data_IF_124060075739
#
_entry.id   IF_124060075739
#
_cell.length_a   1.000
_cell.length_b   1.000
_cell.length_c   1.000
_cell.angle_alpha   90.00
_cell.angle_beta   90.00
_cell.angle_gamma   90.00
#
_symmetry.space_group_name_H-M   'P 1'
#
loop_
_entity.id
_entity.type
_entity.pdbx_description
1 polymer ?
#
# COMPACT_ATOMS: atom_id res chain seq x y z
N UNK A 1 43.66 59.98 31.73
CA UNK A 1 41.97 59.74 30.49
C UNK A 1 42.71 59.23 29.26
N UNK A 2 42.09 58.14 28.59
CA UNK A 2 40.82 57.14 29.04
C UNK A 2 41.52 55.67 28.51
N UNK A 3 40.54 54.90 29.26
CA UNK A 3 40.66 52.99 29.28
C UNK A 3 40.39 52.74 27.84
N UNK A 4 41.50 52.22 27.53
CA UNK A 4 40.70 50.91 25.82
C UNK A 4 40.50 49.81 26.53
N UNK A 5 39.50 49.38 26.38
CA UNK A 5 38.97 48.12 26.86
C UNK A 5 38.90 47.21 25.53
N UNK A 6 40.06 46.51 25.45
CA UNK A 6 39.99 45.37 24.53
C UNK A 6 38.72 44.16 24.93
N UNK A 7 37.76 44.39 24.03
CA UNK A 7 36.69 43.29 23.57
C UNK A 7 36.97 41.97 23.20
N UNK A 8 37.50 40.96 24.32
CA UNK A 8 37.54 39.95 23.69
C UNK A 8 36.54 39.31 23.12
N UNK A 9 36.53 39.40 21.16
CA UNK A 9 35.58 38.88 20.69
C UNK A 9 35.67 37.27 20.74
N UNK A 10 34.93 36.77 21.99
CA UNK A 10 34.49 35.28 21.54
C UNK A 10 34.02 35.11 20.41
N UNK A 11 34.33 34.73 19.10
CA UNK A 11 33.43 33.94 18.34
C UNK A 11 33.47 32.82 18.72
N UNK A 12 32.08 32.74 19.26
CA UNK A 12 30.58 31.37 19.25
C UNK A 12 30.66 31.20 17.71
N UNK A 13 31.73 30.43 17.34
CA UNK A 13 31.37 29.87 16.32
C UNK A 13 29.72 28.97 16.69
N UNK A 14 28.95 29.82 16.14
CA UNK A 14 27.78 28.54 16.06
C UNK A 14 27.68 27.69 15.45
N UNK A 15 27.27 26.52 16.28
CA UNK A 15 27.43 25.63 15.60
C UNK A 15 25.79 25.39 15.38
N UNK A 16 25.41 26.25 13.94
CA UNK A 16 24.30 25.92 13.03
C UNK A 16 24.59 24.60 12.21
N UNK A 17 24.63 23.67 12.69
CA UNK A 17 25.11 22.52 11.59
C UNK A 17 23.81 22.44 10.73
N UNK A 18 24.30 22.37 9.40
CA UNK A 18 23.65 22.66 7.91
C UNK A 18 22.80 21.97 8.15
N UNK A 19 21.56 22.52 8.41
CA UNK A 19 20.25 21.78 8.31
C UNK A 19 19.81 21.43 6.68
N UNK A 20 20.56 21.34 5.92
CA UNK A 20 20.03 21.12 4.53
C UNK A 20 20.45 19.94 4.28
N UNK A 21 20.19 18.67 3.62
CA UNK A 21 19.85 17.30 3.27
C UNK A 21 21.35 17.56 2.10
N UNK A 22 22.40 16.41 2.13
CA UNK A 22 23.44 16.78 0.75
C UNK A 22 22.96 16.00 -0.33
N UNK A 23 23.72 16.20 -1.49
CA UNK A 23 23.23 15.71 -2.89
C UNK A 23 22.81 13.59 -2.31
N UNK A 24 24.03 13.11 -1.69
CA UNK A 24 24.19 11.66 -1.54
C UNK A 24 22.82 11.38 -0.82
N UNK A 25 22.65 12.19 -0.26
CA UNK A 25 21.31 12.18 1.03
C UNK A 25 19.77 11.97 0.08
N UNK A 26 19.79 13.15 -0.25
CA UNK A 26 18.68 13.41 -1.49
C UNK A 26 18.54 12.01 -2.33
N UNK A 27 19.52 11.89 -3.05
CA UNK A 27 19.17 10.66 -4.06
C UNK A 27 19.68 9.56 -3.21
N UNK A 28 19.83 8.87 -2.30
CA UNK A 28 19.39 7.54 -1.42
C UNK A 28 18.19 7.79 -1.10
N UNK A 29 17.27 9.08 -0.58
CA UNK A 29 16.17 8.90 -0.07
C UNK A 29 15.07 8.71 -1.31
N UNK A 30 15.81 9.78 -2.30
CA UNK A 30 14.58 9.08 -4.07
C UNK A 30 14.38 7.82 -3.98
N UNK A 31 15.54 7.02 -3.90
CA UNK A 31 15.39 5.70 -4.49
C UNK A 31 14.85 4.83 -3.11
N UNK A 32 14.82 5.78 -2.26
CA UNK A 32 13.52 4.76 -0.95
C UNK A 32 12.38 5.12 -1.48
N UNK A 33 11.92 5.92 -1.56
CA UNK A 33 10.44 6.48 -2.03
C UNK A 33 10.24 5.32 -3.40
N UNK A 34 11.07 6.19 -4.04
CA UNK A 34 10.22 5.13 -5.07
C UNK A 34 10.69 3.55 -4.76
N UNK A 35 10.90 2.61 -4.06
CA UNK A 35 10.50 1.27 -3.59
C UNK A 35 9.25 1.37 -3.05
N UNK A 36 9.30 2.28 -2.41
CA UNK A 36 8.26 2.39 -1.25
C UNK A 36 6.71 2.63 -2.01
N UNK A 37 7.39 3.40 -3.08
CA UNK A 37 5.71 3.72 -3.98
C UNK A 37 5.66 2.34 -4.92
N UNK A 38 6.67 1.49 -5.47
CA UNK A 38 6.66 0.61 -6.68
C UNK A 38 6.03 -0.54 -5.05
N UNK A 39 6.05 -0.54 -3.85
CA UNK A 39 5.50 -1.76 -3.19
C UNK A 39 4.00 -1.23 -2.71
N UNK A 40 4.16 -0.22 -2.42
CA UNK A 40 2.87 0.37 -2.56
C UNK A 40 1.44 0.03 -3.13
N UNK A 41 2.43 0.38 -4.69
CA UNK A 41 1.25 0.12 -5.91
C UNK A 41 0.58 -1.95 -5.78
N UNK A 42 2.15 -2.25 -5.73
CA UNK A 42 1.30 -4.34 -5.67
C UNK A 42 0.21 -4.57 -4.50
N UNK A 43 0.52 -3.89 -3.06
CA UNK A 43 -0.18 -3.78 -2.15
C UNK A 43 -1.57 -3.33 -2.28
N UNK A 44 -1.99 -1.79 -3.58
CA UNK A 44 -2.84 -1.26 -4.03
C UNK A 44 -3.25 -2.91 -4.70
N UNK A 45 -2.79 -3.31 -5.39
CA UNK A 45 -2.96 -3.92 -7.05
C UNK A 45 -3.55 -5.61 -5.94
N UNK A 46 -3.37 -5.88 -4.79
CA UNK A 46 -3.88 -6.78 -4.05
C UNK A 46 -5.17 -7.04 -3.25
N UNK A 47 -4.96 -5.27 -2.72
CA UNK A 47 -6.59 -4.84 -2.56
C UNK A 47 -7.41 -4.82 -3.17
N UNK A 48 -7.40 -4.25 -4.26
CA UNK A 48 -7.90 -3.82 -5.79
C UNK A 48 -8.72 -5.27 -6.35
N UNK A 49 -8.20 -6.46 -6.09
CA UNK A 49 -8.62 -7.63 -6.38
C UNK A 49 -9.74 -8.48 -5.05
N UNK A 50 -9.82 -8.10 -3.95
CA UNK A 50 -10.17 -7.89 -3.33
C UNK A 50 -11.62 -7.33 -3.42
N UNK A 51 -11.47 -6.07 -3.88
CA UNK A 51 -12.64 -5.03 -4.38
C UNK A 51 -13.40 -5.50 -5.54
N UNK A 52 -12.81 -6.37 -6.14
CA UNK A 52 -13.57 -6.91 -7.24
C UNK A 52 -14.62 -8.15 -6.98
N UNK A 53 -14.70 -7.90 -5.56
CA UNK A 53 -16.18 -8.73 -5.13
C UNK A 53 -16.84 -7.99 -4.36
N UNK A 54 -18.40 -7.69 -3.60
CA UNK A 54 -18.75 -6.94 -3.22
C UNK A 54 -18.43 -7.02 -1.86
N UNK A 55 -19.06 -6.01 -0.57
CA UNK A 55 -19.22 -6.46 0.83
C UNK A 55 -20.24 -7.00 0.94
N UNK A 56 -19.90 -7.94 2.07
CA UNK A 56 -21.41 -8.51 2.53
C UNK A 56 -21.66 -7.41 3.56
N UNK A 57 -23.51 -7.49 3.56
CA UNK A 57 -23.81 -7.27 4.38
C UNK A 57 -24.76 -7.96 4.77
N UNK A 58 -24.85 -7.69 6.84
CA UNK A 58 -25.35 -8.66 7.40
C UNK A 58 -26.73 -8.94 7.00
N UNK A 59 -27.51 -10.18 7.11
CA UNK A 59 -28.68 -10.74 7.20
C UNK A 59 -29.03 -11.23 5.67
N UNK A 60 -28.43 -11.18 4.73
CA UNK A 60 -28.39 -12.53 3.72
C UNK A 60 -27.82 -13.71 3.87
N UNK A 61 -28.19 -15.03 3.26
CA UNK A 61 -27.79 -15.89 3.81
C UNK A 61 -26.22 -16.21 2.32
N UNK A 62 -25.26 -16.49 2.96
CA UNK A 62 -24.44 -16.47 2.40
C UNK A 62 -23.78 -16.87 0.99
N UNK A 63 -24.40 -18.22 0.58
CA UNK A 63 -24.86 -18.63 -0.95
C UNK A 63 -25.29 -17.37 -1.55
N UNK A 64 -26.77 -17.02 -1.63
CA UNK A 64 -27.19 -16.34 -1.98
C UNK A 64 -26.08 -14.81 -2.51
N UNK A 65 -25.69 -14.07 -1.96
CA UNK A 65 -24.60 -12.93 -1.35
C UNK A 65 -23.78 -13.37 -2.60
N UNK A 66 -23.32 -14.59 -2.42
CA UNK A 66 -21.91 -15.29 -3.34
C UNK A 66 -22.22 -15.59 -4.41
N UNK A 67 -23.49 -16.13 -4.91
CA UNK A 67 -23.78 -16.02 -6.37
C UNK A 67 -24.02 -14.64 -6.90
N UNK A 68 -24.78 -13.70 -6.24
CA UNK A 68 -24.52 -12.38 -6.67
C UNK A 68 -23.45 -11.36 -6.89
N UNK A 69 -22.59 -12.25 -6.33
CA UNK A 69 -21.57 -11.37 -6.19
C UNK A 69 -20.32 -11.32 -7.39
N UNK A 70 -20.41 -13.08 -8.01
CA UNK A 70 -20.19 -13.55 -9.19
C UNK A 70 -20.86 -13.10 -10.41
N UNK A 71 -22.16 -12.93 -10.03
CA UNK A 71 -23.02 -12.52 -11.46
C UNK A 71 -22.19 -10.78 -11.95
N UNK A 72 -22.02 -10.08 -10.66
CA UNK A 72 -21.51 -8.49 -10.93
C UNK A 72 -20.39 -8.69 -11.23
N UNK A 73 -19.54 -9.49 -10.77
CA UNK A 73 -18.06 -9.26 -11.00
C UNK A 73 -18.27 -9.19 -12.31
N UNK A 74 -18.71 -10.57 -13.19
CA UNK A 74 -18.84 -10.87 -14.60
C UNK A 74 -18.73 -9.69 -15.45
N UNK A 75 -20.26 -8.97 -15.16
CA UNK A 75 -20.64 -7.98 -15.70
C UNK A 75 -20.07 -6.65 -15.67
N UNK A 76 -19.06 -6.33 -14.56
CA UNK A 76 -18.15 -5.60 -14.38
C UNK A 76 -16.63 -5.78 -15.07
N UNK A 77 -15.98 -6.38 -15.03
CA UNK A 77 -14.84 -6.99 -15.62
C UNK A 77 -14.85 -8.24 -16.66
N UNK A 78 -15.51 -7.89 -17.80
CA UNK A 78 -15.64 -8.63 -18.51
C UNK A 78 -14.75 -10.16 -19.38
N UNK A 79 -12.93 -9.49 -19.07
CA UNK A 79 -12.12 -10.47 -19.18
C UNK A 79 -12.00 -11.83 -17.88
N UNK A 80 -12.77 -11.09 -16.92
CA UNK A 80 -12.56 -12.32 -15.90
C UNK A 80 -13.74 -13.41 -15.58
N UNK A 81 -13.73 -14.27 -15.22
CA UNK A 81 -14.62 -15.04 -14.50
C UNK A 81 -14.28 -15.17 -13.20
N UNK A 82 -15.55 -15.76 -12.80
CA UNK A 82 -16.11 -16.31 -11.00
C UNK A 82 -16.73 -17.56 -10.88
N UNK A 83 -16.21 -18.41 -10.19
CA UNK A 83 -16.81 -19.69 -9.77
C UNK A 83 -17.09 -19.83 -8.05
N UNK A 84 -18.56 -20.01 -8.14
CA UNK A 84 -18.63 -20.51 -6.47
C UNK A 84 -18.51 -21.73 -6.31
N UNK A 85 -17.82 -22.35 -5.48
CA UNK A 85 -17.46 -24.24 -4.68
C UNK A 85 -17.58 -23.82 -3.41
N UNK A 86 -18.50 -24.74 -2.92
CA UNK A 86 -18.92 -24.98 -1.50
C UNK A 86 -17.32 -26.09 -0.67
N UNK A 87 -16.79 -25.37 0.19
CA UNK A 87 -15.77 -25.99 0.92
C UNK A 87 -16.43 -27.03 1.83
N UNK A 88 -16.63 -26.04 2.80
CA UNK A 88 -17.60 -27.16 4.20
C UNK A 88 -18.83 -26.20 4.33
N UNK A 89 -19.40 -27.22 5.36
CA UNK A 89 -21.03 -26.20 5.75
C UNK A 89 -20.87 -24.90 6.47
N UNK A 90 -19.42 -24.02 6.43
CA UNK A 90 -19.65 -22.41 6.56
C UNK A 90 -18.98 -22.04 6.32
N UNK A 91 -18.34 -22.51 5.15
CA UNK A 91 -17.18 -22.01 4.07
C UNK A 91 -17.39 -22.33 2.70
N UNK A 92 -17.69 -21.37 2.00
CA UNK A 92 -17.63 -21.40 0.48
C UNK A 92 -15.97 -20.65 -0.36
N UNK A 93 -15.52 -21.28 -1.59
CA UNK A 93 -14.98 -20.55 -1.80
C UNK A 93 -15.21 -19.89 -3.55
N UNK A 94 -14.45 -18.77 -3.56
CA UNK A 94 -14.69 -18.29 -5.06
C UNK A 94 -13.41 -18.21 -5.90
N UNK A 95 -13.33 -19.15 -7.07
CA UNK A 95 -11.98 -18.93 -7.81
C UNK A 95 -12.84 -17.87 -9.30
N UNK A 96 -11.97 -17.02 -8.85
CA UNK A 96 -11.31 -15.99 -10.07
C UNK A 96 -10.72 -16.25 -11.01
N UNK A 97 -10.57 -16.18 -11.80
CA UNK A 97 -9.49 -16.30 -13.02
C UNK A 97 -9.62 -15.39 -14.41
N UNK A 98 -8.27 -14.79 -14.27
CA UNK A 98 -8.53 -13.56 -15.21
C UNK A 98 -8.17 -14.01 -16.67
N UNK A 99 -8.11 -13.73 -18.28
CA UNK A 99 -7.78 -14.03 -19.46
C UNK A 99 -6.33 -14.16 -19.51
N UNK A 100 -5.77 -15.34 -20.19
CA UNK A 100 -4.65 -15.22 -20.60
C UNK A 100 -3.80 -14.04 -21.26
N UNK A 101 -4.30 -13.43 -21.64
CA UNK A 101 -4.08 -11.89 -22.13
C UNK A 101 -3.94 -10.65 -21.19
N UNK A 102 -4.43 -11.12 -20.05
CA UNK A 102 -5.24 -10.00 -18.79
C UNK A 102 -5.76 -9.39 -18.51
N UNK A 103 -6.12 -9.02 -17.77
CA UNK A 103 -7.80 -7.95 -17.52
C UNK A 103 -7.24 -6.51 -16.83
N UNK A 104 -7.14 -5.59 -17.97
CA UNK A 104 -7.24 -4.30 -17.38
C UNK A 104 -8.02 -3.82 -16.66
N UNK A 105 -8.23 -3.77 -15.17
CA UNK A 105 -8.90 -3.17 -14.14
C UNK A 105 -8.36 -1.99 -13.42
N UNK A 106 -8.63 -0.77 -13.15
CA UNK A 106 -8.19 0.40 -12.73
C UNK A 106 -6.55 0.93 -12.93
N UNK A 107 -6.42 0.71 -14.70
CA UNK A 107 -4.99 0.78 -14.39
C UNK A 107 -4.14 0.04 -14.24
N UNK A 108 -4.37 -1.28 -14.03
CA UNK A 108 -3.40 -2.45 -13.05
C UNK A 108 -3.93 -3.24 -14.78
N UNK A 109 -2.92 -4.72 -14.93
CA UNK A 109 -3.17 -5.70 -15.66
C UNK A 109 -3.14 -6.72 -14.76
N UNK A 110 -4.33 -7.21 -14.59
CA UNK A 110 -4.52 -8.82 -13.81
C UNK A 110 -4.14 -9.67 -14.69
N UNK A 111 -3.60 -11.21 -14.26
CA UNK A 111 -3.36 -12.28 -15.14
C UNK A 111 -3.36 -13.41 -14.04
N UNK A 112 -3.29 -14.80 -14.11
CA UNK A 112 -4.31 -16.04 -13.46
C UNK A 112 -5.13 -16.00 -12.93
N UNK A 113 -4.98 -16.28 -11.47
CA UNK A 113 -6.03 -17.16 -10.60
C UNK A 113 -5.74 -16.57 -9.37
N UNK A 114 -6.83 -16.83 -8.64
CA UNK A 114 -6.90 -16.83 -7.24
C UNK A 114 -8.22 -17.31 -6.77
N UNK A 115 -7.78 -17.64 -5.34
CA UNK A 115 -9.09 -18.60 -4.52
C UNK A 115 -9.79 -17.87 -3.51
N UNK A 116 -10.86 -17.14 -3.46
CA UNK A 116 -11.44 -16.53 -2.49
C UNK A 116 -12.57 -17.04 -1.83
N UNK A 117 -11.55 -17.25 -0.10
CA UNK A 117 -12.69 -18.32 0.65
C UNK A 117 -13.06 -17.20 1.44
N UNK A 118 -14.78 -17.59 1.93
CA UNK A 118 -15.81 -16.84 2.57
C UNK A 118 -15.87 -17.74 3.46
N UNK A 119 -15.76 -17.38 4.97
CA UNK A 119 -15.88 -18.27 6.37
C UNK A 119 -17.11 -17.80 6.71
N UNK A 120 -18.17 -17.87 7.13
CA UNK A 120 -19.35 -17.58 8.20
C UNK A 120 -20.67 -17.61 7.79
N UNK A 121 -21.35 -16.37 7.82
CA UNK A 121 -22.55 -16.36 7.75
C UNK A 121 -23.70 -15.27 7.90
N UNK A 122 -24.92 -15.32 8.28
CA UNK A 122 -25.73 -14.25 8.30
C UNK A 122 -25.77 -13.05 9.11
N UNK A 123 -24.88 -13.44 9.94
CA UNK A 123 -23.91 -12.75 11.29
C UNK A 123 -22.28 -12.12 11.04
N UNK A 124 -21.81 -12.86 10.46
CA UNK A 124 -20.58 -12.29 9.98
C UNK A 124 -20.31 -13.27 9.04
N UNK A 125 -19.21 -12.39 8.13
CA UNK A 125 -18.31 -12.71 6.91
C UNK A 125 -17.21 -12.15 7.06
N UNK A 126 -16.41 -13.51 6.69
CA UNK A 126 -14.71 -13.26 6.57
C UNK A 126 -14.53 -13.90 5.63
N UNK A 127 -13.64 -13.13 4.98
CA UNK A 127 -12.90 -13.55 3.27
C UNK A 127 -11.56 -13.93 3.37
N UNK A 128 -10.68 -14.38 3.10
CA UNK A 128 -9.59 -14.58 2.98
C UNK A 128 -9.06 -14.80 1.39
N UNK A 129 -7.75 -14.19 0.95
CA UNK A 129 -7.64 -14.42 -0.75
C UNK A 129 -6.01 -15.48 -0.67
N UNK A 130 -5.55 -16.19 -1.11
CA UNK A 130 -4.15 -16.35 -1.24
C UNK A 130 -4.33 -16.23 -2.93
N UNK A 131 -3.00 -14.96 -2.96
CA UNK A 131 -3.36 -14.51 -4.62
C UNK A 131 -1.48 -14.76 -5.16
N UNK A 132 -1.14 -15.75 -4.63
CA UNK A 132 0.04 -16.26 -5.14
C UNK A 132 0.36 -16.74 -6.33
N UNK A 133 -0.97 -17.47 -7.13
CA UNK A 133 -1.56 -17.58 -8.36
C UNK A 133 -1.52 -16.46 -9.65
N UNK A 134 -1.19 -15.22 -8.75
CA UNK A 134 -1.99 -13.91 -10.06
C UNK A 134 -0.46 -13.08 -10.45
N UNK A 135 -0.84 -12.47 -11.24
CA UNK A 135 0.09 -11.25 -11.28
C UNK A 135 -0.35 -10.12 -11.59
N UNK A 136 0.33 -8.88 -11.16
CA UNK A 136 -0.46 -7.34 -11.69
C UNK A 136 1.06 -6.73 -12.06
N UNK A 137 0.71 -6.37 -13.35
CA UNK A 137 1.83 -5.63 -14.32
C UNK A 137 2.77 -5.97 -14.80
N UNK A 138 2.48 -7.82 -14.59
CA UNK A 138 3.74 -8.79 -14.57
C UNK A 138 4.39 -8.88 -13.68
N UNK A 139 3.96 -8.88 -12.48
CA UNK A 139 4.72 -9.08 -11.14
C UNK A 139 3.75 -9.99 -10.43
N UNK A 140 4.26 -10.96 -9.87
CA UNK A 140 4.01 -11.97 -9.58
C UNK A 140 3.37 -11.70 -8.52
N UNK A 141 2.40 -11.95 -7.46
CA UNK A 141 1.58 -10.77 -6.08
C UNK A 141 1.85 -12.46 -5.11
N UNK A 142 2.69 -12.21 -4.34
CA UNK A 142 2.59 -12.43 -3.09
C UNK A 142 1.87 -12.37 -2.06
N UNK A 143 0.54 -12.32 -1.91
CA UNK A 143 -0.28 -11.94 -1.18
C UNK A 143 -1.07 -12.87 -0.76
N UNK A 144 -1.63 -12.32 1.05
CA UNK A 144 -2.24 -12.72 1.52
C UNK A 144 -3.55 -11.76 2.14
N UNK A 145 -4.60 -11.50 2.09
CA UNK A 145 -5.31 -10.40 2.16
C UNK A 145 -6.37 -11.09 2.47
N UNK A 146 -7.33 -10.24 3.67
CA UNK A 146 -8.74 -10.15 3.91
C UNK A 146 -9.62 -9.31 4.41
N UNK A 147 -10.66 -9.44 4.21
CA UNK A 147 -11.67 -9.03 5.18
C UNK A 147 -12.80 -9.31 6.12
N UNK A 148 -13.03 -9.04 7.16
CA UNK A 148 -14.26 -9.18 8.27
C UNK A 148 -15.39 -8.09 8.36
N UNK A 149 -16.09 -8.37 7.75
CA UNK A 149 -17.30 -7.28 8.41
C UNK A 149 -18.35 -8.11 9.08
N UNK A 150 -19.13 -7.13 10.70
CA UNK A 150 -20.41 -7.17 11.02
C UNK A 150 -20.69 -6.17 11.94
N UNK A 151 -22.01 -5.94 11.74
CA UNK A 151 -22.53 -4.79 12.21
C UNK A 151 -21.90 -3.29 12.06
N UNK A 152 -21.32 -2.73 12.83
CA UNK A 152 -20.68 -1.33 12.58
C UNK A 152 -18.68 -1.54 12.23
N UNK A 153 -18.50 -3.01 12.76
CA UNK A 153 -17.37 -3.23 12.22
C UNK A 153 -16.43 -4.09 11.02
N UNK A 154 -15.84 -3.53 10.67
CA UNK A 154 -15.00 -3.78 9.27
C UNK A 154 -13.87 -3.41 9.56
N UNK A 155 -12.97 -5.34 9.27
CA UNK A 155 -11.25 -4.98 9.46
C UNK A 155 -11.11 -5.68 8.04
N UNK A 156 -10.17 -5.08 7.46
CA UNK A 156 -9.17 -5.35 6.59
C UNK A 156 -7.63 -5.31 7.05
N UNK A 157 -6.92 -6.29 6.27
CA UNK A 157 -5.51 -7.03 6.39
C UNK A 157 -5.01 -7.18 4.95
N UNK A 158 -4.04 -6.84 4.79
CA UNK A 158 -2.94 -6.97 3.55
C UNK A 158 -1.66 -7.47 4.23
N UNK A 159 -1.17 -8.47 3.47
CA UNK A 159 0.10 -9.27 4.37
C UNK A 159 0.96 -9.82 2.19
N UNK A 160 1.39 -8.68 2.29
CA UNK A 160 2.33 -8.60 0.99
C UNK A 160 3.68 -8.80 0.92
N UNK A 161 4.30 -9.85 0.36
CA UNK A 161 5.68 -9.51 0.11
C UNK A 161 5.95 -9.25 -1.69
N UNK A 162 7.09 -9.33 -2.25
CA UNK A 162 7.64 -9.47 -3.55
C UNK A 162 9.15 -9.14 -3.25
N UNK A 163 9.00 -8.80 -5.00
CA UNK A 163 10.45 -8.06 -5.51
C UNK A 163 10.01 -6.75 -5.92
N UNK A 164 10.48 -5.74 -5.53
CA UNK A 164 10.37 -4.48 -5.78
C UNK A 164 10.67 -4.00 -7.73
N UNK A 165 9.54 -3.79 -8.16
CA UNK A 165 9.29 -3.55 -9.31
C UNK A 165 10.92 -3.06 -10.46
N UNK A 166 11.54 -3.27 -11.06
CA UNK A 166 12.72 -3.01 -11.98
C UNK A 166 14.10 -2.86 -11.08
N UNK A 167 14.40 -3.46 -9.72
CA UNK A 167 15.11 -3.12 -8.90
C UNK A 167 15.57 -4.92 -8.18
N UNK A 168 16.57 -5.44 -9.03
CA UNK A 168 17.14 -6.65 -9.21
C UNK A 168 17.52 -6.68 -7.58
N UNK A 169 16.97 -7.71 -7.03
CA UNK A 169 18.00 -8.12 -5.17
C UNK A 169 17.43 -7.31 -4.51
N UNK A 170 15.75 -6.73 -4.64
CA UNK A 170 15.57 -5.95 -3.73
C UNK A 170 13.82 -6.49 -3.40
N UNK A 171 13.58 -6.56 -2.29
CA UNK A 171 12.53 -7.39 -1.43
C UNK A 171 11.71 -6.23 -1.45
N UNK A 172 10.13 -6.50 -0.57
CA UNK A 172 9.85 -5.96 0.34
C UNK A 172 8.10 -6.74 0.89
N UNK A 173 8.23 -6.30 2.27
CA UNK A 173 6.72 -7.21 3.23
C UNK A 173 6.41 -5.71 3.42
N UNK A 174 4.50 -6.03 3.75
CA UNK A 174 4.19 -4.57 3.47
C UNK A 174 2.86 -6.07 5.22
N UNK A 175 2.43 -5.54 5.89
CA UNK A 175 2.12 -5.85 6.94
C UNK A 175 0.63 -4.88 7.19
N UNK A 176 -0.03 -4.62 6.80
CA UNK A 176 -1.22 -3.69 6.75
C UNK A 176 -2.83 -4.34 7.28
N UNK A 177 -2.89 -3.31 8.25
CA UNK A 177 -4.30 -3.86 9.20
C UNK A 177 -4.99 -2.46 8.85
N UNK A 178 -6.38 -2.71 8.34
CA UNK A 178 -7.12 -1.46 8.47
C UNK A 178 -8.07 -1.70 8.96
N UNK A 179 -8.83 -1.18 9.92
CA UNK A 179 -9.61 -0.66 10.91
C UNK A 179 -10.82 0.05 10.02
N UNK A 180 -12.08 0.57 9.94
CA UNK A 180 -13.16 1.38 9.89
C UNK A 180 -12.93 2.91 9.86
N UNK A 181 -12.95 3.78 9.24
CA UNK A 181 -12.19 4.99 9.39
C UNK A 181 -13.85 5.62 8.96
N UNK A 182 -13.77 6.73 8.53
CA UNK A 182 -15.23 7.89 7.63
C UNK A 182 -14.59 7.65 6.31
N UNK A 183 -14.92 7.37 5.67
CA UNK A 183 -14.55 7.42 4.04
C UNK A 183 -14.27 5.91 3.78
N UNK A 184 -14.76 4.97 4.78
CA UNK A 184 -14.37 3.11 4.20
C UNK A 184 -15.67 2.82 3.85
N UNK A 185 -16.07 1.94 3.26
CA UNK A 185 -15.14 1.35 3.08
C UNK A 185 -14.10 1.21 1.60
N UNK A 186 -13.14 0.57 1.37
CA UNK A 186 -12.09 0.41 0.23
C UNK A 186 -12.68 -0.20 -0.76
N UNK A 187 -13.73 -1.59 -0.78
CA UNK A 187 -14.52 -2.62 -1.57
C UNK A 187 -15.42 -1.43 -2.27
N UNK A 188 -15.35 -1.32 -3.64
CA UNK A 188 -15.94 -0.85 -4.87
C UNK A 188 -15.89 1.05 -4.54
N UNK A 189 -15.12 1.35 -3.55
CA UNK A 189 -14.72 2.89 -3.23
C UNK A 189 -14.14 3.40 -4.40
N UNK A 190 -13.99 5.21 -4.41
CA UNK A 190 -12.73 5.28 -5.61
C UNK A 190 -11.30 5.67 -4.59
N UNK A 191 -11.60 4.91 -3.87
CA UNK A 191 -10.36 5.21 -2.79
C UNK A 191 -9.88 4.20 -1.75
N UNK A 192 -8.30 4.02 -1.52
CA UNK A 192 -7.94 3.16 -0.45
C UNK A 192 -6.95 3.94 -0.02
N UNK A 193 -7.19 3.23 1.61
CA UNK A 193 -6.23 4.02 2.51
C UNK A 193 -5.15 2.48 3.51
N UNK A 194 -4.02 2.87 3.14
CA UNK A 194 -2.69 1.89 3.57
C UNK A 194 -2.42 2.58 5.18
N UNK A 195 -2.16 1.30 5.72
CA UNK A 195 -1.89 1.99 7.54
C UNK A 195 -1.70 0.42 8.17
N UNK A 196 0.04 0.74 8.43
CA UNK A 196 0.55 -0.77 8.57
C UNK A 196 2.39 -0.85 8.88
N UNK A 197 2.75 -1.41 9.51
CA UNK A 197 4.17 -1.78 8.96
C UNK A 197 4.99 -2.41 7.71
N UNK A 198 5.54 -2.39 7.36
CA UNK A 198 6.58 -3.04 6.40
C UNK A 198 8.30 -3.00 6.25
N UNK A 199 8.41 -3.69 5.38
CA UNK A 199 10.00 -3.93 5.24
C UNK A 199 10.67 -3.89 3.44
N UNK A 200 11.81 -3.35 3.73
CA UNK A 200 12.14 -3.12 2.31
C UNK A 200 13.96 -3.92 2.69
N UNK A 201 13.77 -5.12 1.67
CA UNK A 201 15.01 -5.49 2.26
C UNK A 201 16.10 -5.38 0.66
N UNK A 202 16.92 -5.14 1.00
CA UNK A 202 18.06 -4.81 -0.56
C UNK A 202 19.73 -5.16 0.15
N UNK A 203 20.62 -4.54 -0.82
CA UNK A 203 22.34 -4.86 -0.70
C UNK A 203 22.25 -4.57 1.00
N UNK A 204 22.00 -3.29 0.98
CA UNK A 204 22.37 -2.40 2.21
C UNK A 204 21.65 -3.14 3.50
N UNK A 205 20.94 -4.16 3.50
CA UNK A 205 20.04 -4.29 4.85
C UNK A 205 18.78 -4.40 4.82
N UNK A 206 17.81 -4.09 5.76
CA UNK A 206 16.30 -3.87 5.57
C UNK A 206 16.13 -2.98 6.67
N UNK A 207 15.50 -2.26 5.49
CA UNK A 207 14.94 -0.62 6.02
C UNK A 207 13.38 -1.36 6.84
N UNK A 208 13.41 -0.60 8.05
CA UNK A 208 11.52 -0.80 8.44
C UNK A 208 10.39 0.92 7.83
N UNK A 209 9.51 0.24 7.74
CA UNK A 209 8.71 1.59 7.47
C UNK A 209 7.39 1.13 8.10
N UNK A 210 6.65 2.53 8.46
CA UNK A 210 5.60 2.75 8.79
C UNK A 210 4.21 3.43 8.11
N UNK A 211 3.71 2.66 7.46
CA UNK A 211 2.77 3.68 6.38
C UNK A 211 1.56 4.23 7.22
N UNK A 212 0.96 5.50 7.40
CA UNK A 212 0.39 6.03 8.22
C UNK A 212 -0.88 7.29 7.31
N UNK A 213 -1.84 6.91 7.58
CA UNK A 213 -3.16 7.11 6.68
C UNK A 213 -2.94 7.59 4.92
N UNK A 214 -2.20 6.37 4.50
CA UNK A 214 -1.59 6.36 3.07
C UNK A 214 -2.58 6.19 2.32
N UNK A 215 -3.20 7.19 1.49
CA UNK A 215 -4.47 7.50 0.78
C UNK A 215 -4.43 7.12 -0.56
N UNK A 216 -4.99 5.95 -1.36
CA UNK A 216 -4.50 6.29 -3.20
C UNK A 216 -6.52 6.49 -3.44
N UNK A 217 -6.00 7.06 -4.36
CA UNK A 217 -7.24 7.41 -5.56
C UNK A 217 -7.08 5.96 -6.25
N UNK A 218 -8.29 5.44 -6.56
CA UNK A 218 -8.36 4.00 -7.55
C UNK A 218 -8.23 4.79 -8.77
N UNK A 219 -6.90 3.55 -9.18
CA UNK A 219 -6.44 4.23 -10.76
C UNK A 219 -4.49 5.06 -10.49
N UNK A 220 -4.61 5.93 -9.62
CA UNK A 220 -3.26 6.19 -9.38
C UNK A 220 -2.07 5.58 -8.73
N UNK A 221 -0.86 5.68 -9.49
CA UNK A 221 0.17 5.14 -9.26
C UNK A 221 1.24 5.57 -7.81
N UNK A 222 0.95 7.13 -7.77
CA UNK A 222 1.23 7.48 -6.00
C UNK A 222 -0.15 7.62 -4.98
N UNK A 223 0.21 7.45 -4.02
CA UNK A 223 -1.01 8.16 -2.72
C UNK A 223 -1.20 9.72 -3.02
N UNK A 224 -2.41 9.61 -2.70
CA UNK A 224 -2.90 11.13 -3.14
C UNK A 224 -2.31 11.89 -1.22
N UNK A 225 -2.44 11.53 -0.51
CA UNK A 225 -1.85 12.23 1.00
C UNK A 225 -1.73 11.25 1.69
N UNK A 226 -0.54 11.00 2.61
CA UNK A 226 -0.26 10.91 3.97
C UNK A 226 0.96 10.21 3.90
N UNK A 227 1.54 9.33 4.99
CA UNK A 227 2.88 9.47 5.43
C UNK A 227 3.60 8.27 5.59
N UNK A 228 5.01 7.35 4.85
CA UNK A 228 5.77 7.04 4.90
C UNK A 228 7.05 7.51 6.37
N UNK A 229 7.26 6.51 7.30
CA UNK A 229 7.92 6.79 8.29
C UNK A 229 9.32 5.59 8.24
N UNK A 230 10.04 5.71 7.61
CA UNK A 230 11.30 4.52 7.50
C UNK A 230 11.93 4.55 8.37
N UNK A 231 12.88 3.74 8.74
CA UNK A 231 14.11 4.01 9.35
C UNK A 231 15.31 2.66 8.56
N UNK A 232 16.05 3.06 8.33
CA UNK A 232 17.46 2.37 7.58
C UNK A 232 17.84 1.32 8.06
N UNK A 233 18.34 0.41 7.79
CA UNK A 233 19.14 -0.49 8.06
C UNK A 233 20.40 0.48 9.35
N UNK A 234 21.06 1.26 8.57
CA UNK A 234 22.16 2.15 8.91
C UNK A 234 21.70 3.36 10.06
N UNK A 235 19.92 3.46 10.75
CA UNK A 235 19.62 3.74 11.76
C UNK A 235 19.45 5.63 11.26
N UNK A 236 19.20 5.78 9.63
CA UNK A 236 18.57 6.87 9.89
C UNK A 236 16.97 7.02 9.66
N UNK A 237 16.34 7.95 9.74
CA UNK A 237 14.90 8.28 9.68
C UNK A 237 15.26 9.14 8.54
N UNK A 238 13.60 8.39 7.57
CA UNK A 238 13.28 9.20 6.64
C UNK A 238 11.55 9.59 6.64
N UNK A 239 11.30 10.39 6.66
CA UNK A 239 9.51 10.69 6.84
C UNK A 239 9.41 11.37 5.10
N UNK A 240 8.66 10.25 4.72
CA UNK A 240 8.27 10.63 2.93
C UNK A 240 6.64 11.54 3.22
N UNK A 241 6.43 12.56 3.05
CA UNK A 241 5.09 12.95 3.20
C UNK A 241 4.46 13.45 1.54
N UNK A 242 3.51 12.73 1.30
CA UNK A 242 1.98 12.68 -0.17
C UNK A 242 1.80 13.74 0.78
N UNK A 243 1.44 14.92 -0.87
CA UNK A 243 0.73 15.68 -0.15
C UNK A 243 0.01 15.82 -1.58
N UNK A 244 -1.28 16.30 -1.14
CA UNK A 244 -2.89 16.61 -2.62
C UNK A 244 -2.32 17.00 -3.69
N UNK A 245 -1.30 17.96 -3.74
CA UNK A 245 -1.09 18.84 -5.27
C UNK A 245 0.45 18.16 -5.60
N UNK A 246 1.43 17.56 -4.73
CA UNK A 246 2.44 17.05 -5.06
C UNK A 246 2.20 15.34 -6.05
N UNK A 247 1.00 14.46 -5.58
CA UNK A 247 1.38 13.00 -6.06
C UNK A 247 0.67 13.34 -7.43
N UNK A 248 -0.15 14.41 -8.17
CA UNK A 248 -0.95 14.67 -9.31
C UNK A 248 0.66 15.30 -10.25
N UNK A 249 1.69 16.18 -9.73
CA UNK A 249 3.06 16.02 -10.78
C UNK A 249 4.08 14.92 -10.73
N UNK A 250 3.66 14.19 -9.60
CA UNK A 250 4.40 12.95 -9.41
C UNK A 250 5.95 13.06 -8.82
N UNK A 251 5.60 14.13 -7.37
CA UNK A 251 6.68 14.30 -6.59
C UNK A 251 6.29 13.67 -5.03
N UNK A 252 7.09 13.74 -4.20
CA UNK A 252 7.01 13.15 -3.00
C UNK A 252 8.05 14.70 -2.05
N UNK A 253 7.53 14.80 -0.73
CA UNK A 253 8.10 15.58 0.07
C UNK A 253 8.75 14.50 0.95
N UNK A 254 10.58 15.04 1.33
CA UNK A 254 11.00 14.25 2.02
C UNK A 254 11.48 14.83 3.40
N UNK A 255 12.00 14.18 4.35
CA UNK A 255 12.86 14.96 5.45
C UNK A 255 13.64 13.96 5.77
N UNK A 256 14.98 14.21 5.87
CA UNK A 256 16.14 13.38 6.00
C UNK A 256 16.39 13.68 7.89
N UNK A 257 15.97 12.48 8.72
CA UNK A 257 16.50 12.87 10.06
C UNK A 257 15.18 13.95 10.38
N UNK A 258 16.53 15.32 11.01
CA UNK A 258 15.87 16.48 11.56
C UNK A 258 15.67 17.18 10.41
N UNK A 259 16.46 17.24 9.07
CA UNK A 259 17.06 18.26 8.24
C UNK A 259 15.62 19.01 7.26
N UNK A 260 16.18 19.68 7.00
CA UNK A 260 14.79 20.47 6.27
C UNK A 260 14.58 19.75 4.92
N UNK A 261 12.91 19.80 4.78
CA UNK A 261 12.42 18.95 3.89
C UNK A 261 12.78 19.20 2.57
N UNK A 262 12.64 18.44 1.73
CA UNK A 262 13.24 18.59 0.22
C UNK A 262 11.82 17.90 -0.68
N UNK A 263 11.53 18.28 -1.59
CA UNK A 263 10.56 17.93 -2.94
C UNK A 263 11.65 16.95 -3.86
N UNK A 264 11.18 15.82 -3.80
CA UNK A 264 11.59 14.43 -4.97
C UNK A 264 10.86 14.17 -6.49
N UNK A 265 11.07 14.13 -7.35
CA UNK A 265 10.52 13.13 -8.36
C UNK A 265 10.73 12.09 -7.95
N UNK A 266 9.26 11.71 -7.97
CA UNK A 266 9.20 9.49 -8.13
C UNK A 266 8.80 9.18 -9.73
N UNK A 267 9.30 8.30 -9.69
CA UNK A 267 9.90 7.75 -10.92
C UNK A 267 8.64 6.36 -11.11
N UNK A 268 8.42 5.91 -12.13
CA UNK A 268 7.71 5.03 -12.33
C UNK A 268 8.15 3.23 -12.75
#
# INVERSE_FOLDING_TARGET
>A
MRRATCLALTVLATACGDSTPTQGEINDATARVERIAASTHLVRGALEVLGLMPVYTCGEPRRSFLNHAVEGLSASVSCATATVTPVDDVTDSVLVKFAEGGCSVHGLRFTGQARLEYQGGEDLMEMHADLRGMTVDGQPLQAKVGYGTCGDEARLFADVEGDVPGRAGHTFRVNSKVGKREGLPIIGGTSLIFDGPGELTGPAGTDRFTLTGLEYEVGNYLPKEGTALLETAEGRTLKIAFQPVLWRVGKAEITVDDKDPVTVPVLR
#
